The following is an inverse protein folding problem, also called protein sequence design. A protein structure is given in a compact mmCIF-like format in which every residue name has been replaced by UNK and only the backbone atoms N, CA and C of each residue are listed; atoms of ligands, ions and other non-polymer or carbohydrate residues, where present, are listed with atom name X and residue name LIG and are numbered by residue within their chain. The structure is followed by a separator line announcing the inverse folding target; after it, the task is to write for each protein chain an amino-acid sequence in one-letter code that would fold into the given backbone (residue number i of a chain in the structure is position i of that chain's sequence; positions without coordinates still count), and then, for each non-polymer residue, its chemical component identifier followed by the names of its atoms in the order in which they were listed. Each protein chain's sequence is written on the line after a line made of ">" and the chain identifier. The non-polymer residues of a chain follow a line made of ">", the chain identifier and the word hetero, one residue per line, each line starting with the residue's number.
data_IF_916939465002
#
_entry.id   IF_916939465002
#
_cell.length_a   1.000
_cell.length_b   1.000
_cell.length_c   1.000
_cell.angle_alpha   90.00
_cell.angle_beta   90.00
_cell.angle_gamma   90.00
#
_symmetry.space_group_name_H-M   'P 1'
#
loop_
_entity.id
_entity.type
_entity.pdbx_description
1 polymer ?
#
# COMPACT_ATOMS: atom_id res chain seq x y z
N UNK A 1 7.74 -13.68 2.22
CA UNK A 1 9.11 -13.12 1.19
C UNK A 1 9.71 -12.56 1.92
N UNK A 2 9.57 -11.04 1.87
CA UNK A 2 10.34 -10.15 2.86
C UNK A 2 11.26 -10.61 4.28
N UNK A 3 10.45 -11.42 5.02
CA UNK A 3 10.52 -11.50 6.13
C UNK A 3 12.08 -12.92 5.67
N UNK A 4 11.70 -14.04 4.77
CA UNK A 4 13.06 -14.69 4.26
C UNK A 4 14.21 -14.41 3.76
N UNK A 5 13.83 -13.23 2.96
CA UNK A 5 14.99 -12.01 2.54
C UNK A 5 15.67 -11.66 3.97
N UNK A 6 15.11 -10.94 4.62
CA UNK A 6 15.85 -10.12 5.91
C UNK A 6 16.28 -11.59 6.61
N UNK A 7 16.16 -12.28 6.84
CA UNK A 7 16.76 -13.59 7.72
C UNK A 7 17.87 -13.85 6.66
N UNK A 8 17.73 -14.28 5.22
CA UNK A 8 19.07 -14.82 4.41
C UNK A 8 19.96 -13.60 4.62
N UNK A 9 19.67 -12.16 4.92
CA UNK A 9 20.65 -11.07 4.67
C UNK A 9 21.11 -11.08 6.05
N UNK A 10 20.80 -11.19 7.09
CA UNK A 10 21.05 -10.96 8.66
C UNK A 10 21.88 -12.14 8.82
N UNK A 11 21.51 -13.59 8.81
CA UNK A 11 22.31 -14.76 8.06
C UNK A 11 23.67 -14.48 7.73
N UNK A 12 23.61 -14.08 6.71
CA UNK A 12 25.13 -13.67 5.46
C UNK A 12 25.97 -12.65 6.61
N UNK A 13 25.38 -11.22 6.76
CA UNK A 13 25.99 -10.41 7.48
C UNK A 13 26.45 -10.63 8.83
N UNK A 14 26.14 -11.31 9.42
CA UNK A 14 26.72 -12.09 11.00
C UNK A 14 27.31 -13.13 10.77
N UNK A 15 26.82 -14.48 10.00
CA UNK A 15 27.22 -15.72 10.17
C UNK A 15 28.54 -15.82 9.41
N UNK A 16 29.25 -14.88 8.41
CA UNK A 16 29.82 -15.13 7.24
C UNK A 16 31.31 -14.56 7.97
N UNK A 17 30.96 -13.17 8.47
CA UNK A 17 32.23 -12.55 9.19
C UNK A 17 32.67 -13.10 10.34
N UNK A 18 31.75 -13.62 11.38
CA UNK A 18 31.70 -14.56 12.46
C UNK A 18 32.89 -15.92 12.42
N UNK A 19 32.45 -16.69 11.45
CA UNK A 19 33.58 -17.60 10.99
C UNK A 19 34.98 -17.53 10.30
N UNK A 20 35.15 -16.56 9.32
CA UNK A 20 36.40 -15.99 9.00
C UNK A 20 37.28 -15.22 10.07
N UNK A 21 36.58 -14.82 11.22
CA UNK A 21 37.36 -14.10 12.10
C UNK A 21 37.07 -12.52 12.71
N UNK A 22 36.67 -12.15 11.28
CA UNK A 22 36.42 -11.27 11.62
C UNK A 22 35.38 -10.23 12.36
N UNK A 23 35.05 -10.63 13.59
CA UNK A 23 34.14 -10.21 14.52
C UNK A 23 33.59 -9.05 14.35
N UNK A 24 34.49 -7.97 14.72
CA UNK A 24 34.24 -6.30 14.68
C UNK A 24 33.96 -5.97 13.37
N UNK A 25 33.64 -6.43 12.32
CA UNK A 25 33.23 -6.51 10.80
C UNK A 25 31.79 -6.79 10.67
N UNK A 26 31.06 -7.93 11.79
CA UNK A 26 29.93 -8.15 12.00
C UNK A 26 29.08 -6.78 12.11
N UNK A 27 29.03 -5.91 13.25
CA UNK A 27 28.39 -4.70 13.08
C UNK A 27 28.32 -4.12 11.77
N UNK A 28 28.92 -2.89 11.38
CA UNK A 28 28.84 -2.42 10.46
C UNK A 28 28.25 -2.95 9.08
N UNK A 29 28.24 -4.13 8.91
CA UNK A 29 27.90 -5.15 8.12
C UNK A 29 26.51 -5.38 7.66
N UNK A 30 26.47 -5.46 9.27
CA UNK A 30 25.11 -5.71 9.07
C UNK A 30 23.87 -4.37 9.53
N UNK A 31 24.60 -3.61 9.74
CA UNK A 31 23.62 -2.14 10.08
C UNK A 31 23.37 -1.68 8.37
N UNK A 32 24.73 -1.61 8.16
CA UNK A 32 24.38 -1.33 6.52
C UNK A 32 23.11 -2.28 5.57
N UNK A 33 23.27 -3.31 5.80
CA UNK A 33 22.38 -4.45 5.53
C UNK A 33 20.81 -4.51 5.80
N UNK A 34 20.98 -3.33 7.01
CA UNK A 34 19.54 -2.96 7.44
C UNK A 34 19.07 -1.47 6.80
N UNK A 35 20.28 -0.56 6.67
CA UNK A 35 20.21 0.92 6.24
C UNK A 35 19.78 0.30 4.71
N UNK A 36 20.29 -0.10 3.90
CA UNK A 36 19.91 -0.69 2.98
C UNK A 36 18.65 -1.25 2.74
N UNK A 37 17.94 -2.18 3.29
CA UNK A 37 16.46 -2.62 3.54
C UNK A 37 15.32 -1.51 3.82
N UNK A 38 15.99 -1.11 4.51
CA UNK A 38 15.12 0.44 5.03
C UNK A 38 15.11 1.69 3.47
N UNK A 39 15.83 1.54 2.88
CA UNK A 39 16.34 2.42 1.68
C UNK A 39 15.86 1.63 -0.03
N UNK A 40 15.17 0.61 0.56
CA UNK A 40 14.85 -0.15 -1.02
C UNK A 40 13.43 -0.15 -0.89
N UNK A 41 13.06 0.42 -2.34
CA UNK A 41 12.55 0.56 -2.52
C UNK A 41 11.51 0.18 -4.17
N UNK A 42 10.23 -0.91 -4.33
CA UNK A 42 10.18 -1.31 -5.51
C UNK A 42 9.77 -0.52 -6.26
N UNK A 43 10.61 -0.47 -7.30
CA UNK A 43 10.35 0.16 -8.67
C UNK A 43 11.57 -0.65 -9.62
N UNK A 44 11.37 0.18 -10.90
CA UNK A 44 11.57 -0.86 -12.41
C UNK A 44 13.03 -1.04 -12.11
N UNK A 45 13.43 -2.17 -12.42
CA UNK A 45 14.83 -2.79 -12.46
C UNK A 45 16.00 -1.62 -12.77
N UNK A 46 16.22 -0.46 -13.97
CA UNK A 46 17.08 0.01 -14.13
C UNK A 46 17.09 1.05 -13.02
N UNK A 47 16.21 1.69 -12.82
CA UNK A 47 15.51 2.83 -12.36
C UNK A 47 16.15 2.34 -10.51
N UNK A 48 16.17 0.89 -10.23
CA UNK A 48 16.24 0.68 -8.85
C UNK A 48 17.96 0.24 -8.84
N UNK A 49 18.65 -0.12 -10.14
CA UNK A 49 20.09 -0.05 -9.70
C UNK A 49 20.69 1.11 -9.74
N UNK A 50 19.90 2.49 -10.28
CA UNK A 50 20.43 3.83 -10.60
C UNK A 50 20.02 4.43 -8.60
N UNK A 51 19.32 4.30 -8.33
CA UNK A 51 18.72 4.45 -6.52
C UNK A 51 19.56 3.12 -5.57
N UNK A 52 20.12 2.41 -5.59
CA UNK A 52 21.22 1.78 -5.22
C UNK A 52 23.08 2.58 -5.01
N UNK A 53 22.82 2.79 -6.51
CA UNK A 53 24.17 3.45 -6.11
C UNK A 53 24.48 4.81 -5.63
N UNK A 54 23.38 5.42 -6.11
CA UNK A 54 23.33 6.83 -5.19
C UNK A 54 22.99 6.16 -3.34
N UNK A 55 22.59 5.13 -3.03
CA UNK A 55 22.04 5.22 -2.19
C UNK A 55 23.81 4.74 -1.24
N UNK A 56 24.11 3.82 -1.88
CA UNK A 56 26.07 3.75 -1.85
C UNK A 56 26.70 4.72 -1.09
N UNK A 57 26.70 5.63 -2.68
CA UNK A 57 27.16 6.69 -2.52
C UNK A 57 27.14 7.36 -1.08
N UNK A 58 25.77 7.75 -0.92
CA UNK A 58 25.08 8.77 0.31
C UNK A 58 25.61 7.92 1.45
N UNK A 59 25.68 6.43 1.73
CA UNK A 59 26.24 5.89 2.94
C UNK A 59 27.71 6.01 3.38
N UNK A 60 28.59 5.78 2.31
CA UNK A 60 30.13 6.13 1.93
C UNK A 60 29.86 7.51 2.43
N UNK A 61 29.11 8.56 1.95
CA UNK A 61 29.43 10.14 2.32
C UNK A 61 29.59 9.92 3.84
N UNK A 62 28.50 9.93 3.87
CA UNK A 62 27.82 10.08 5.39
C UNK A 62 28.66 9.15 6.44
N UNK A 63 28.66 8.06 6.39
CA UNK A 63 29.64 7.61 7.02
C UNK A 63 31.00 8.32 7.41
N UNK A 64 31.55 8.40 6.19
CA UNK A 64 33.35 9.57 6.50
C UNK A 64 32.92 10.44 7.02
N UNK A 65 31.54 11.56 6.77
CA UNK A 65 31.87 12.64 7.29
C UNK A 65 30.94 12.08 8.48
N UNK A 66 30.89 11.46 9.28
CA UNK A 66 30.64 11.12 11.27
C UNK A 66 32.31 11.30 11.37
N UNK A 67 32.57 10.04 11.13
CA UNK A 67 34.17 9.58 11.50
C UNK A 67 35.39 10.82 11.50
N UNK A 68 35.13 11.91 10.37
CA UNK A 68 36.47 12.89 10.80
C UNK A 68 35.69 14.53 11.33
N UNK A 69 34.31 14.21 11.59
CA UNK A 69 33.44 15.44 12.51
C UNK A 69 33.85 14.93 14.20
N UNK A 70 33.48 13.40 14.54
CA UNK A 70 33.22 13.17 15.57
C UNK A 70 34.18 14.05 16.23
N UNK A 71 35.26 13.75 16.60
CA UNK A 71 36.68 14.30 17.18
C UNK A 71 36.24 15.46 17.52
N UNK A 72 35.80 16.53 17.06
CA UNK A 72 35.13 17.68 17.31
C UNK A 72 33.83 18.18 17.52
N UNK A 73 33.51 18.13 18.77
CA UNK A 73 31.87 17.97 19.02
C UNK A 73 31.32 19.23 18.51
N UNK A 74 31.85 20.54 18.68
CA UNK A 74 31.28 21.56 18.01
C UNK A 74 30.64 21.46 16.28
N UNK A 75 32.27 21.04 15.98
CA UNK A 75 31.60 20.88 14.25
C UNK A 75 30.88 19.57 14.26
N UNK A 76 30.94 18.47 14.55
CA UNK A 76 30.25 17.37 14.80
C UNK A 76 28.49 17.75 15.31
N UNK A 77 28.53 18.60 16.12
CA UNK A 77 27.03 19.17 16.04
C UNK A 77 26.41 19.75 14.96
N UNK A 78 27.17 20.77 14.82
CA UNK A 78 26.98 22.08 13.26
C UNK A 78 26.73 20.49 12.22
N UNK A 79 27.69 19.87 12.19
CA UNK A 79 27.99 19.32 10.65
C UNK A 79 26.65 18.22 11.04
N UNK A 80 26.38 17.70 11.86
CA UNK A 80 25.18 16.93 12.32
C UNK A 80 23.92 17.19 12.30
N UNK A 81 23.68 19.10 12.20
CA UNK A 81 22.21 19.82 11.99
C UNK A 81 22.18 20.17 11.00
N UNK A 82 23.17 20.17 10.00
CA UNK A 82 23.24 20.48 8.82
C UNK A 82 22.95 19.54 7.35
N UNK A 83 23.31 18.37 7.84
CA UNK A 83 23.41 17.07 7.60
C UNK A 83 21.63 16.43 7.81
N UNK A 84 21.04 16.91 8.41
CA UNK A 84 19.52 16.56 8.96
C UNK A 84 19.02 16.92 8.42
N UNK A 85 19.22 18.39 8.06
CA UNK A 85 18.56 19.60 7.44
C UNK A 85 18.16 19.26 6.09
N UNK A 86 19.32 18.70 4.97
CA UNK A 86 19.71 18.72 3.91
C UNK A 86 19.57 17.35 3.27
N UNK A 87 19.34 16.76 4.07
CA UNK A 87 18.91 14.84 4.02
C UNK A 87 17.27 15.39 3.83
N UNK A 88 16.70 15.82 5.30
CA UNK A 88 15.07 16.17 4.95
C UNK A 88 14.04 17.29 3.78
N UNK A 89 15.34 17.71 3.49
CA UNK A 89 15.31 19.20 2.29
C UNK A 89 15.56 17.56 0.89
N UNK A 90 16.29 16.97 0.99
CA UNK A 90 15.97 15.78 -0.45
C UNK A 90 15.36 14.78 -0.43
N UNK A 91 15.04 14.38 0.42
CA UNK A 91 13.51 14.09 0.95
C UNK A 91 12.58 14.49 0.47
N UNK A 92 12.21 15.82 0.25
CA UNK A 92 10.67 16.49 -0.15
C UNK A 92 10.46 16.40 -1.61
N UNK A 93 11.88 16.45 -2.50
CA UNK A 93 11.94 16.19 -3.21
C UNK A 93 11.31 14.92 -4.49
N UNK A 94 10.72 14.04 -3.50
CA UNK A 94 10.53 13.04 -3.96
C UNK A 94 10.32 11.38 -2.98
N UNK A 95 9.57 11.14 -3.26
CA UNK A 95 9.57 9.26 -2.70
C UNK A 95 10.86 8.55 -2.45
N UNK A 96 11.42 8.78 -3.72
CA UNK A 96 13.10 8.10 -3.47
C UNK A 96 14.07 8.79 -3.34
N UNK A 97 14.12 9.97 -3.12
CA UNK A 97 14.93 11.01 -2.45
C UNK A 97 14.68 10.72 -0.76
N UNK A 98 13.37 10.48 -0.49
CA UNK A 98 12.71 10.36 0.99
C UNK A 98 13.61 9.22 1.84
N UNK A 99 13.30 7.93 0.72
CA UNK A 99 13.84 6.63 1.17
C UNK A 99 15.42 6.45 1.42
N UNK A 100 15.98 7.22 0.21
CA UNK A 100 17.60 7.54 0.36
C UNK A 100 18.23 8.40 1.69
N UNK A 101 17.36 9.66 1.72
CA UNK A 101 18.03 10.20 3.30
C UNK A 101 17.55 9.55 4.71
N UNK A 102 16.74 9.11 4.22
CA UNK A 102 16.16 8.25 5.96
C UNK A 102 17.44 6.94 5.98
N UNK A 103 17.74 5.92 4.80
CA UNK A 103 18.32 5.28 4.74
C UNK A 103 20.15 6.38 5.81
N UNK A 104 20.33 7.41 4.91
CA UNK A 104 21.52 8.04 5.36
C UNK A 104 21.78 7.88 6.49
N UNK A 105 20.48 9.16 6.97
CA UNK A 105 20.20 9.30 8.45
C UNK A 105 20.12 8.39 9.83
N UNK A 106 19.73 7.22 9.11
CA UNK A 106 20.29 5.95 9.99
C UNK A 106 21.63 5.18 9.90
N UNK A 107 22.38 5.49 8.74
CA UNK A 107 23.97 5.32 8.40
C UNK A 107 24.69 6.44 9.54
N UNK A 108 24.13 7.27 9.81
CA UNK A 108 24.52 8.45 10.23
C UNK A 108 24.88 8.15 12.09
N UNK A 109 23.58 7.82 12.14
CA UNK A 109 23.48 7.52 13.82
C UNK A 109 23.96 6.00 13.88
N UNK A 110 24.51 4.98 13.16
CA UNK A 110 25.24 4.25 13.76
C UNK A 110 26.45 4.17 13.00
N UNK A 111 27.13 5.14 11.97
CA UNK A 111 28.40 5.25 12.04
C UNK A 111 29.15 5.38 13.05
N UNK A 112 28.30 6.67 14.16
CA UNK A 112 28.48 6.95 15.53
C UNK A 112 28.94 5.73 16.08
N UNK A 113 28.35 5.24 16.75
CA UNK A 113 28.65 3.59 17.08
C UNK A 113 29.69 3.06 17.19
N UNK A 114 30.02 2.75 15.58
CA UNK A 114 31.80 2.67 15.17
C UNK A 114 32.65 3.33 15.14
N UNK A 115 32.46 4.67 15.42
CA UNK A 115 34.20 5.36 15.91
C UNK A 115 35.18 4.88 16.55
N UNK A 116 36.42 4.52 16.03
CA UNK A 116 37.12 4.24 17.04
C UNK A 116 37.15 2.79 17.60
N UNK A 117 36.53 2.11 16.47
CA UNK A 117 36.38 0.32 16.74
C UNK A 117 37.66 -0.01 15.40
N UNK A 118 37.84 1.29 14.44
CA UNK A 118 39.21 0.52 13.38
C UNK A 118 39.84 1.60 13.42
N UNK A 119 41.33 1.07 12.93
CA UNK A 119 42.38 2.23 13.28
C UNK A 119 42.39 2.99 11.67
N UNK A 120 41.58 2.52 10.55
CA UNK A 120 41.44 3.42 9.10
C UNK A 120 40.47 3.65 9.05
N UNK A 121 40.16 4.93 8.50
CA UNK A 121 39.05 5.68 8.50
C UNK A 121 37.70 5.42 7.52
N UNK A 122 38.43 4.19 6.12
CA UNK A 122 37.93 3.80 4.91
C UNK A 122 37.32 2.50 5.38
N UNK A 123 38.05 1.86 6.82
CA UNK A 123 37.41 0.17 7.08
C UNK A 123 35.59 0.71 7.45
N UNK A 124 35.34 1.55 8.52
CA UNK A 124 33.79 1.31 8.58
C UNK A 124 32.48 1.83 7.47
N UNK A 125 33.41 3.14 6.93
CA UNK A 125 32.51 3.41 5.47
C UNK A 125 32.17 2.35 5.02
N UNK A 126 33.62 1.60 4.47
CA UNK A 126 33.32 0.33 2.89
C UNK A 126 32.69 -0.93 3.95
N UNK A 127 32.64 -1.34 5.20
CA UNK A 127 32.04 -2.03 4.98
C UNK A 127 30.81 -2.23 5.81
N UNK A 128 29.90 -0.82 5.56
CA UNK A 128 28.85 -0.44 5.81
C UNK A 128 28.22 -0.47 4.15
N UNK A 129 29.14 0.01 3.46
CA UNK A 129 28.92 0.01 2.01
C UNK A 129 28.60 -2.06 1.50
N UNK A 130 29.73 -2.41 1.90
CA UNK A 130 29.45 -4.13 1.28
C UNK A 130 28.49 -4.32 2.26
N UNK A 131 28.00 -4.30 3.34
CA UNK A 131 26.59 -4.83 3.89
C UNK A 131 25.47 -4.05 3.23
N UNK A 132 25.31 -3.25 2.60
CA UNK A 132 24.72 -2.87 1.81
C UNK A 132 24.52 -3.15 0.49
N UNK A 133 25.31 -3.76 -0.24
CA UNK A 133 25.60 -4.48 -1.37
C UNK A 133 25.43 -6.00 -1.34
N UNK A 134 25.76 -6.33 -0.38
CA UNK A 134 24.81 -8.02 0.10
C UNK A 134 23.47 -8.04 0.15
N UNK A 135 22.68 -6.74 0.87
CA UNK A 135 21.58 -7.13 0.64
C UNK A 135 20.76 -6.90 -0.64
N UNK A 136 21.71 -5.92 -1.43
CA UNK A 136 21.16 -5.68 -3.03
C UNK A 136 20.98 -6.38 -3.65
N UNK A 137 22.13 -7.52 -3.51
CA UNK A 137 22.31 -8.61 -4.50
C UNK A 137 21.10 -9.92 -4.50
N UNK A 138 20.95 -10.28 -2.67
CA UNK A 138 19.74 -10.96 -2.17
C UNK A 138 18.90 -10.38 -2.84
N UNK A 139 18.56 -9.13 -2.57
CA UNK A 139 17.01 -8.26 -2.99
C UNK A 139 16.89 -8.42 -4.88
N UNK A 140 17.53 -8.21 -5.15
CA UNK A 140 17.65 -7.99 -6.73
C UNK A 140 17.40 -9.48 -6.91
N UNK A 141 18.14 -11.41 -6.47
CA UNK A 141 17.97 -12.25 -6.95
C UNK A 141 16.11 -12.18 -6.41
N UNK A 142 15.88 -11.72 -5.04
CA UNK A 142 14.43 -12.21 -5.05
C UNK A 142 13.43 -11.51 -5.80
N UNK A 143 14.34 -10.30 -6.10
CA UNK A 143 13.33 -9.72 -7.45
C UNK A 143 13.10 -10.62 -8.80
N UNK A 144 14.16 -11.13 -9.51
CA UNK A 144 14.01 -11.63 -10.41
C UNK A 144 13.52 -13.13 -10.32
N UNK A 145 13.51 -13.76 -9.36
CA UNK A 145 13.17 -15.15 -9.27
C UNK A 145 11.37 -14.77 -8.52
N UNK A 146 10.92 -13.79 -8.54
CA UNK A 146 9.69 -13.26 -7.58
C UNK A 146 9.27 -11.99 -8.28
N UNK A 147 8.82 -11.86 -9.52
CA UNK A 147 8.83 -10.64 -9.96
C UNK A 147 7.46 -9.86 -9.92
N UNK A 148 6.47 -10.73 -9.75
CA UNK A 148 4.74 -10.82 -9.47
C UNK A 148 4.32 -10.17 -8.39
N UNK A 149 5.35 -11.31 -7.10
CA UNK A 149 4.94 -11.39 -6.08
C UNK A 149 4.18 -10.15 -5.22
N UNK A 150 5.18 -9.11 -5.49
CA UNK A 150 5.29 -7.99 -4.95
C UNK A 150 3.96 -7.19 -5.41
N UNK A 151 3.46 -7.11 -6.35
CA UNK A 151 2.77 -6.57 -6.81
C UNK A 151 1.09 -7.34 -6.60
N UNK A 152 1.31 -8.65 -6.64
CA UNK A 152 0.44 -9.64 -5.69
C UNK A 152 -0.09 -8.89 -4.05
N UNK A 153 1.38 -8.97 -3.42
CA UNK A 153 1.39 -8.14 -2.39
C UNK A 153 0.74 -7.20 -1.62
N UNK A 154 0.96 -5.89 -2.58
CA UNK A 154 0.54 -4.83 -2.30
C UNK A 154 -1.47 -4.97 -2.96
N UNK A 155 -1.54 -5.71 -3.90
CA UNK A 155 -2.76 -5.82 -4.40
C UNK A 155 -3.90 -6.24 -3.23
N UNK A 156 -3.26 -7.39 -2.44
CA UNK A 156 -4.01 -7.92 -1.37
C UNK A 156 -4.22 -7.15 -0.43
N UNK A 157 -3.38 -6.31 -0.19
CA UNK A 157 -3.40 -4.97 0.76
C UNK A 157 -4.57 -4.22 0.24
N UNK A 158 -5.00 -3.91 -0.86
CA UNK A 158 -5.76 -2.93 -1.64
C UNK A 158 -7.20 -3.73 -0.95
N UNK A 159 -7.20 -4.97 -1.31
CA UNK A 159 -8.68 -5.63 -0.98
C UNK A 159 -8.71 -5.50 0.48
N UNK A 160 -7.51 -6.13 1.15
CA UNK A 160 -8.23 -6.29 2.61
C UNK A 160 -8.48 -4.71 3.47
N UNK A 161 -7.82 -3.61 2.42
CA UNK A 161 -8.35 -2.22 3.29
C UNK A 161 -9.21 -1.87 2.99
N UNK A 162 -9.77 -2.19 1.61
CA UNK A 162 -11.25 -1.91 0.88
C UNK A 162 -12.21 -2.19 1.71
N UNK A 163 -12.00 -3.95 2.26
CA UNK A 163 -12.53 -4.63 3.44
C UNK A 163 -12.78 -3.99 4.35
N UNK A 164 -11.83 -3.62 4.98
CA UNK A 164 -12.24 -2.61 6.10
C UNK A 164 -12.71 -1.58 6.22
N UNK A 165 -12.16 -1.01 5.04
CA UNK A 165 -12.99 0.78 4.32
C UNK A 165 -14.80 -0.25 4.64
N UNK A 166 -15.66 -0.88 4.00
CA UNK A 166 -16.47 -1.51 3.70
C UNK A 166 -17.30 -1.84 5.07
N UNK A 167 -16.84 -2.67 5.90
CA UNK A 167 -16.80 -2.87 6.98
C UNK A 167 -16.99 -1.97 8.16
N UNK A 168 -16.26 -0.90 7.98
CA UNK A 168 -16.33 0.95 8.92
C UNK A 168 -17.50 1.42 8.58
N UNK A 169 -18.14 1.47 7.05
CA UNK A 169 -19.35 2.01 6.41
C UNK A 169 -20.11 0.73 7.01
N UNK A 170 -20.19 -0.45 6.99
CA UNK A 170 -21.62 -1.02 7.09
C UNK A 170 -21.72 -0.66 8.77
N UNK A 171 -21.06 -0.37 9.39
CA UNK A 171 -21.26 0.66 11.14
C UNK A 171 -22.19 1.49 11.07
N UNK A 172 -22.23 2.40 10.19
CA UNK A 172 -22.88 3.13 9.91
C UNK A 172 -24.67 3.37 9.46
N UNK A 173 -24.82 1.78 9.51
CA UNK A 173 -26.27 1.56 9.29
C UNK A 173 -27.03 0.92 11.01
N UNK A 174 -26.25 0.53 11.89
CA UNK A 174 -26.67 0.16 13.30
C UNK A 174 -27.12 1.60 13.61
N UNK A 175 -28.69 0.87 13.43
CA UNK A 175 -29.68 1.79 14.74
C UNK A 175 -29.69 2.29 16.06
N UNK A 176 -29.41 1.29 16.65
CA UNK A 176 -28.89 1.38 18.27
C UNK A 176 -27.93 2.57 18.51
N UNK A 177 -27.21 3.16 17.52
CA UNK A 177 -26.42 3.83 17.67
C UNK A 177 -26.05 4.95 18.49
N UNK A 178 -26.12 5.80 19.39
CA UNK A 178 -25.73 6.52 20.19
C UNK A 178 -25.00 7.78 19.49
N UNK A 179 -25.42 9.38 19.52
CA UNK A 179 -24.81 10.09 19.22
C UNK A 179 -23.46 10.21 18.64
N UNK A 180 -22.99 9.96 19.83
CA UNK A 180 -21.34 9.57 20.54
C UNK A 180 -20.61 8.27 19.95
N UNK A 181 -21.13 7.21 19.91
CA UNK A 181 -21.13 6.16 18.76
C UNK A 181 -21.00 6.26 17.23
N UNK A 182 -21.79 7.23 17.08
CA UNK A 182 -22.10 8.03 15.70
C UNK A 182 -20.95 8.51 15.15
N UNK A 183 -20.13 9.17 16.23
CA UNK A 183 -19.53 10.17 15.42
C UNK A 183 -18.23 9.22 15.61
N UNK A 184 -18.26 8.61 16.63
CA UNK A 184 -16.64 7.24 16.49
C UNK A 184 -16.89 6.70 15.68
N UNK A 185 -17.74 6.14 15.04
CA UNK A 185 -18.09 5.40 13.73
C UNK A 185 -17.32 6.12 12.22
N UNK A 186 -17.74 7.01 12.70
CA UNK A 186 -17.62 8.59 11.28
C UNK A 186 -15.99 8.75 10.93
N UNK A 187 -15.42 9.14 12.53
CA UNK A 187 -13.88 8.63 12.69
C UNK A 187 -13.16 7.59 11.99
N UNK A 188 -13.79 6.36 12.42
CA UNK A 188 -13.18 5.43 12.33
C UNK A 188 -12.70 4.61 10.47
N UNK A 189 -14.55 5.27 9.99
CA UNK A 189 -14.48 5.35 8.68
C UNK A 189 -13.58 6.11 7.63
N UNK A 190 -13.48 7.77 8.05
CA UNK A 190 -12.58 8.40 7.84
C UNK A 190 -11.37 8.07 7.57
N UNK A 191 -10.54 7.18 8.78
CA UNK A 191 -9.27 6.94 8.91
C UNK A 191 -9.00 6.39 8.08
N UNK A 192 -10.24 4.82 7.41
CA UNK A 192 -10.14 3.77 6.87
C UNK A 192 -10.07 4.44 5.73
N UNK A 193 -10.86 5.45 4.76
CA UNK A 193 -10.66 5.74 3.97
C UNK A 193 -9.61 6.45 3.73
N UNK A 194 -8.76 6.98 4.60
CA UNK A 194 -7.39 7.51 4.25
C UNK A 194 -6.73 6.48 4.40
N UNK A 195 -6.43 5.39 5.12
CA UNK A 195 -5.62 4.26 4.58
C UNK A 195 -5.62 4.06 3.31
N UNK A 196 -6.95 3.40 2.86
CA UNK A 196 -7.34 3.05 1.47
C UNK A 196 -6.74 3.93 0.03
N UNK A 197 -6.61 5.01 0.49
CA UNK A 197 -6.50 6.16 -0.72
C UNK A 197 -4.74 6.11 -0.43
N UNK A 198 -4.38 5.99 0.60
CA UNK A 198 -2.80 6.01 0.36
C UNK A 198 -2.57 4.45 -0.10
N UNK A 199 -3.20 3.32 0.28
CA UNK A 199 -2.63 2.73 -0.56
C UNK A 199 -2.85 2.17 -2.14
N UNK A 200 -4.21 2.49 -2.29
CA UNK A 200 -4.01 2.80 -3.73
C UNK A 200 -3.35 3.92 -4.75
N UNK A 201 -2.93 5.11 -3.96
CA UNK A 201 -1.43 5.64 -4.42
C UNK A 201 -0.44 4.97 -4.62
N UNK A 202 0.04 3.89 -3.63
CA UNK A 202 1.32 3.54 -3.45
C UNK A 202 0.57 2.56 -4.89
N UNK A 203 -0.39 1.54 -4.96
CA UNK A 203 -0.65 0.45 -6.20
C UNK A 203 -0.37 1.11 -7.04
N UNK A 204 -1.01 2.13 -7.44
CA UNK A 204 -1.17 2.61 -8.80
C UNK A 204 0.86 3.09 -9.38
N UNK A 205 1.13 4.02 -8.59
CA UNK A 205 2.63 4.50 -8.44
C UNK A 205 3.55 2.76 -8.77
N UNK A 206 2.91 1.31 -8.10
CA UNK A 206 3.96 0.39 -8.73
C UNK A 206 3.66 -0.01 -9.68
N UNK A 207 2.48 -0.24 -10.26
CA UNK A 207 1.90 -0.74 -11.53
C UNK A 207 2.22 -0.17 -12.98
N UNK A 208 2.24 1.53 -12.64
CA UNK A 208 2.19 2.39 -13.92
C UNK A 208 4.09 2.04 -13.66
N UNK A 209 4.80 2.39 -12.52
CA UNK A 209 6.03 2.11 -12.76
C UNK A 209 6.64 0.80 -13.64
N UNK A 210 5.57 -0.31 -13.58
CA UNK A 210 5.67 -1.72 -13.90
C UNK A 210 5.18 -1.56 -15.55
N UNK A 211 4.15 -0.61 -16.12
CA UNK A 211 3.45 -1.10 -17.22
C UNK A 211 4.81 -0.39 -18.40
N UNK A 212 5.58 0.70 -17.80
CA UNK A 212 6.47 1.41 -18.63
C UNK A 212 7.88 0.55 -18.92
N UNK A 213 7.92 -0.55 -18.16
CA UNK A 213 9.05 -1.32 -18.42
C UNK A 213 8.92 -3.17 -19.03
N UNK A 214 7.47 -3.69 -18.31
CA UNK A 214 7.57 -5.03 -18.81
C UNK A 214 6.01 -4.70 -19.93
N UNK A 215 5.99 -4.33 -21.19
CA UNK A 215 4.88 -3.73 -21.97
C UNK A 215 4.51 -5.37 -22.77
N UNK A 216 3.55 -6.15 -21.69
CA UNK A 216 3.44 -7.44 -22.73
C UNK A 216 2.95 -8.29 -21.39
N UNK A 217 3.49 -8.43 -20.29
CA UNK A 217 3.22 -9.61 -19.28
C UNK A 217 1.88 -9.57 -18.61
N UNK A 218 1.33 -10.21 -19.15
CA UNK A 218 -0.27 -11.05 -18.72
C UNK A 218 -0.56 -10.81 -17.26
N UNK A 219 0.63 -10.94 -16.45
CA UNK A 219 -0.31 -11.00 -14.73
C UNK A 219 0.03 -9.13 -14.35
N UNK A 220 0.51 -8.42 -14.89
CA UNK A 220 0.58 -6.74 -14.54
C UNK A 220 -0.71 -6.45 -15.28
N UNK A 221 -0.89 -6.60 -16.21
CA UNK A 221 -2.55 -6.75 -16.83
C UNK A 221 -3.51 -6.93 -16.03
N UNK A 222 -3.78 -8.46 -15.49
CA UNK A 222 -4.45 -8.69 -15.06
C UNK A 222 -4.39 -8.15 -13.48
N UNK A 223 -3.61 -7.74 -12.70
CA UNK A 223 -2.89 -6.96 -11.49
C UNK A 223 -4.02 -5.54 -11.85
N UNK A 224 -3.70 -4.96 -13.08
CA UNK A 224 -4.17 -3.85 -13.16
C UNK A 224 -5.77 -3.49 -13.11
N UNK A 225 -6.08 -4.75 -13.65
CA UNK A 225 -7.90 -4.82 -13.74
C UNK A 225 -8.12 -5.21 -12.44
N UNK A 226 -7.53 -6.30 -11.71
CA UNK A 226 -8.24 -6.26 -10.04
C UNK A 226 -7.93 -4.79 -9.34
N UNK A 227 -6.90 -3.79 -9.55
CA UNK A 227 -6.86 -2.28 -9.25
C UNK A 227 -8.28 -1.69 -9.79
N UNK A 228 -8.48 -1.57 -10.58
CA UNK A 228 -9.49 -0.78 -11.30
C UNK A 228 -10.47 -1.37 -10.50
N UNK A 229 -11.00 -2.31 -10.52
CA UNK A 229 -12.50 -3.05 -9.70
C UNK A 229 -12.01 -2.74 -8.62
N UNK A 230 -10.92 -2.75 -7.57
CA UNK A 230 -11.27 -2.10 -6.30
C UNK A 230 -11.34 -0.77 -6.15
N UNK A 231 -10.60 0.29 -7.19
CA UNK A 231 -11.45 1.28 -6.84
C UNK A 231 -13.06 1.79 -7.46
N UNK A 232 -13.25 1.42 -8.27
CA UNK A 232 -14.60 1.07 -8.88
C UNK A 232 -15.62 1.08 -7.72
N UNK A 233 -15.23 -0.47 -6.91
CA UNK A 233 -16.19 -1.07 -5.54
C UNK A 233 -16.18 0.84 -4.95
N UNK A 234 -15.03 1.30 -4.25
CA UNK A 234 -14.16 2.23 -3.35
C UNK A 234 -15.14 4.08 -3.90
N UNK A 235 -15.26 3.98 -5.44
CA UNK A 235 -15.91 5.15 -5.22
C UNK A 235 -17.56 4.74 -5.89
N UNK A 236 -18.09 3.50 -5.85
CA UNK A 236 -19.38 3.34 -5.69
C UNK A 236 -19.52 3.34 -3.98
N UNK A 237 -18.54 2.88 -3.41
CA UNK A 237 -19.31 2.71 -2.02
C UNK A 237 -18.86 4.36 -1.15
N UNK A 238 -18.44 5.29 -1.86
CA UNK A 238 -17.79 6.58 -1.26
C UNK A 238 -19.26 7.54 -1.62
N UNK A 239 -19.47 6.93 -2.72
CA UNK A 239 -20.31 8.13 -3.62
C UNK A 239 -22.11 8.29 -2.85
N UNK A 240 -22.52 7.20 -2.24
CA UNK A 240 -23.24 7.97 -1.75
C UNK A 240 -23.57 8.66 -0.27
N UNK A 241 -23.39 9.93 -0.34
CA UNK A 241 -23.98 10.95 0.97
C UNK A 241 -24.78 10.96 0.94
N UNK A 242 -25.26 10.50 2.16
CA UNK A 242 -26.82 10.08 3.15
C UNK A 242 -26.13 10.64 4.55
N UNK A 243 -27.23 11.66 4.78
CA UNK A 243 -27.05 11.30 6.50
C UNK A 243 -27.23 10.63 6.83
N UNK A 244 -26.55 9.49 7.49
CA UNK A 244 -27.23 8.36 8.20
C UNK A 244 -27.74 8.38 9.29
N UNK A 245 -27.64 9.73 10.20
CA UNK A 245 -28.43 9.86 11.60
C UNK A 245 -30.25 9.93 10.93
N UNK A 246 -29.64 11.10 10.32
CA UNK A 246 -31.71 11.24 9.85
C UNK A 246 -31.74 9.58 9.49
N UNK A 247 -31.55 8.93 8.34
CA UNK A 247 -31.65 7.69 7.81
C UNK A 247 -32.68 6.90 9.35
N UNK A 248 -31.55 6.72 9.81
CA UNK A 248 -31.56 5.24 11.29
C UNK A 248 -32.83 6.03 12.13
N UNK A 249 -32.92 7.79 12.20
CA UNK A 249 -34.45 8.12 12.63
C UNK A 249 -35.51 8.01 12.29
N UNK A 250 -35.30 7.87 10.54
CA UNK A 250 -36.80 7.53 10.12
C UNK A 250 -36.93 6.07 10.10
N UNK A 251 -36.18 5.70 9.86
CA UNK A 251 -36.20 3.77 9.24
C UNK A 251 -36.01 2.55 10.52
N UNK A 252 -35.91 3.30 11.98
CA UNK A 252 -35.79 2.99 13.33
C UNK A 252 -36.64 1.90 13.43
N UNK A 253 -37.68 1.49 12.85
CA UNK A 253 -38.90 0.53 13.28
C UNK A 253 -38.56 -0.30 11.78
N UNK A 254 -38.03 -0.03 11.22
CA UNK A 254 -37.91 -1.16 9.79
C UNK A 254 -36.91 -2.02 10.03
N UNK A 255 -36.91 -3.35 9.54
CA UNK A 255 -35.74 -4.10 9.24
C UNK A 255 -34.52 -3.66 8.23
N UNK A 256 -34.81 -2.43 7.28
CA UNK A 256 -33.92 -1.84 6.06
C UNK A 256 -32.70 -1.85 6.48
N UNK A 257 -32.36 -1.05 7.45
CA UNK A 257 -31.02 -0.34 7.58
C UNK A 257 -30.20 -2.03 8.12
N UNK A 258 -30.77 -2.99 8.76
CA UNK A 258 -29.89 -3.81 9.01
C UNK A 258 -29.68 -4.71 8.08
N UNK A 259 -30.24 -4.85 6.88
CA UNK A 259 -30.37 -5.02 5.67
C UNK A 259 -29.68 -4.76 4.54
N UNK A 260 -29.17 -3.67 4.72
CA UNK A 260 -28.10 -2.88 4.12
C UNK A 260 -26.86 -2.95 4.39
N UNK A 261 -26.86 -3.32 6.05
CA UNK A 261 -25.41 -3.08 7.27
C UNK A 261 -25.27 -4.93 6.36
N UNK A 262 -25.92 -5.71 6.49
CA UNK A 262 -25.81 -7.06 6.01
C UNK A 262 -24.91 -7.29 5.24
N UNK A 263 -25.64 -6.75 3.55
CA UNK A 263 -24.63 -6.48 3.05
C UNK A 263 -23.49 -6.09 2.35
N UNK A 264 -23.35 -4.83 3.15
CA UNK A 264 -21.84 -4.48 3.06
C UNK A 264 -20.95 -5.06 3.62
N UNK A 265 -21.44 -5.99 4.65
CA UNK A 265 -20.38 -6.61 5.47
C UNK A 265 -20.51 -8.16 4.99
N UNK A 266 -21.46 -8.56 4.00
CA UNK A 266 -21.02 -9.80 3.45
C UNK A 266 -19.73 -8.89 2.24
N UNK A 267 -19.52 -8.11 1.25
CA UNK A 267 -19.35 -7.53 0.37
C UNK A 267 -17.69 -7.18 1.33
N UNK A 268 -17.46 -6.69 2.20
CA UNK A 268 -16.35 -6.54 2.83
C UNK A 268 -15.60 -7.69 3.44
N UNK A 269 -16.60 -8.90 4.04
CA UNK A 269 -15.77 -10.42 3.68
C UNK A 269 -15.37 -10.66 2.17
N UNK A 270 -16.50 -10.71 1.36
CA UNK A 270 -16.01 -11.07 -0.20
C UNK A 270 -14.35 -10.18 -0.58
N UNK A 271 -14.17 -9.28 -0.21
CA UNK A 271 -12.84 -8.43 -0.77
C UNK A 271 -11.91 -8.51 0.35
N UNK A 272 -12.40 -9.37 1.40
CA UNK A 272 -11.20 -9.98 2.39
C UNK A 272 -11.09 -11.43 1.79
N UNK A 273 -11.80 -12.40 1.65
CA UNK A 273 -11.70 -14.01 0.81
C UNK A 273 -10.62 -13.32 -0.75
N UNK A 274 -11.01 -12.39 -1.40
CA UNK A 274 -10.81 -12.18 -2.51
C UNK A 274 -8.67 -11.84 -2.07
N UNK A 275 -9.25 -10.73 -1.45
CA UNK A 275 -7.39 -10.52 -0.84
C UNK A 275 -6.44 -12.02 -0.25
N UNK A 276 -7.41 -12.50 0.56
CA UNK A 276 -6.51 -13.95 0.70
C UNK A 276 -6.29 -15.02 -0.70
N UNK A 277 -7.32 -14.87 -1.36
CA UNK A 277 -6.93 -15.91 -2.88
C UNK A 277 -6.26 -15.46 -3.42
N UNK A 278 -5.71 -13.83 -3.94
CA UNK A 278 -4.84 -13.47 -4.40
C UNK A 278 -3.45 -13.91 -3.72
N UNK A 279 -3.24 -13.47 -2.07
CA UNK A 279 -1.75 -13.67 -1.72
C UNK A 279 -1.35 -15.32 -1.89
N UNK A 280 -2.41 -16.11 -2.03
CA UNK A 280 -2.22 -17.61 -2.15
C UNK A 280 -2.60 -17.89 -3.77
N UNK A 281 -2.48 -17.75 -4.08
CA UNK A 281 -2.74 -17.92 -5.87
C UNK A 281 -3.77 -18.85 -5.68
N UNK A 282 -4.88 -18.29 -4.93
CA UNK A 282 -6.12 -19.35 -5.01
C UNK A 282 -7.05 -18.84 -6.07
N UNK A 283 -7.93 -19.87 -6.82
CA UNK A 283 -9.14 -18.78 -7.07
C UNK A 283 -10.26 -18.33 -6.50
N UNK A 284 -10.78 -17.02 -6.32
CA UNK A 284 -11.84 -16.59 -6.26
C UNK A 284 -13.17 -17.14 -6.33
N UNK A 285 -13.97 -17.64 -5.31
CA UNK A 285 -15.60 -17.95 -5.41
C UNK A 285 -16.19 -17.02 -5.08
N UNK A 286 -17.38 -16.42 -6.06
CA UNK A 286 -18.28 -15.80 -5.30
C UNK A 286 -19.21 -16.69 -4.29
N UNK A 287 -19.57 -15.64 -3.40
CA UNK A 287 -20.63 -16.37 -2.05
C UNK A 287 -21.60 -16.61 -3.03
N UNK A 288 -22.92 -17.58 -2.95
CA UNK A 288 -24.56 -17.61 -3.40
C UNK A 288 -25.34 -16.63 -2.23
N UNK A 289 -24.31 -16.22 -0.93
CA UNK A 289 -25.73 -15.95 0.22
C UNK A 289 -25.99 -14.71 -0.22
N UNK A 290 -25.05 -13.64 -1.63
CA UNK A 290 -25.84 -12.64 -2.24
C UNK A 290 -27.04 -12.55 -2.96
N UNK A 291 -27.28 -13.62 -3.33
CA UNK A 291 -28.32 -13.59 -4.25
C UNK A 291 -29.37 -13.65 -3.62
N UNK A 292 -29.54 -14.08 -2.56
CA UNK A 292 -31.02 -13.76 -1.10
C UNK A 292 -30.50 -12.96 -0.26
N UNK A 293 -29.66 -12.31 -0.16
CA UNK A 293 -29.22 -10.92 0.45
C UNK A 293 -29.96 -9.93 -0.04
N UNK A 294 -29.26 -9.98 -1.28
CA UNK A 294 -30.22 -8.78 -2.15
C UNK A 294 -31.58 -8.66 -2.72
N UNK A 295 -32.33 -10.20 -2.97
CA UNK A 295 -33.69 -10.36 -3.18
C UNK A 295 -34.12 -10.06 -1.98
N UNK A 296 -34.08 -10.38 -0.87
CA UNK A 296 -34.64 -9.98 0.33
C UNK A 296 -34.53 -8.29 0.58
N UNK A 297 -33.45 -7.94 0.51
CA UNK A 297 -33.31 -6.48 0.80
C UNK A 297 -34.18 -5.79 -0.39
N UNK A 298 -34.47 -6.23 -1.87
CA UNK A 298 -35.27 -5.39 -2.84
C UNK A 298 -36.68 -5.41 -2.64
N UNK A 299 -37.19 -7.02 -1.62
CA UNK A 299 -38.96 -7.43 -1.55
C UNK A 299 -38.81 -6.50 -0.12
N UNK A 300 -38.15 -5.76 0.43
CA UNK A 300 -38.40 -4.86 1.58
C UNK A 300 -38.58 -3.76 1.27
N UNK A 301 -37.63 -3.07 0.17
CA UNK A 301 -37.39 -1.74 -0.26
C UNK A 301 -39.05 -1.23 -1.24
N UNK A 302 -39.28 -2.80 -1.74
CA UNK A 302 -40.83 -2.73 -2.47
C UNK A 302 -41.98 -2.54 -1.87
N UNK A 303 -41.67 -3.19 -0.77
CA UNK A 303 -43.07 -2.91 0.08
C UNK A 303 -43.05 -1.32 0.93
N UNK A 304 -41.75 -1.12 1.78
CA UNK A 304 -41.52 0.38 2.05
C UNK A 304 -42.46 1.66 1.20
N UNK A 305 -42.16 1.02 -0.23
CA UNK A 305 -42.48 2.03 -1.59
C UNK A 305 -43.93 1.80 -1.94
N UNK A 306 -44.26 0.67 -1.79
CA UNK A 306 -46.12 0.50 -1.49
C UNK A 306 -46.81 0.83 -0.58
N UNK A 307 -46.14 1.12 1.02
CA UNK A 307 -46.73 1.38 1.87
C UNK A 307 -47.31 3.04 2.00
N UNK A 308 -45.91 3.78 1.35
CA UNK A 308 -46.62 5.18 1.13
C UNK A 308 -46.33 5.75 2.76
N UNK A 309 -46.11 5.18 3.50
CA UNK A 309 -45.38 5.80 5.15
C UNK A 309 -44.47 6.47 5.09
N UNK A 310 -43.53 6.83 4.24
CA UNK A 310 -42.33 7.35 4.12
C UNK A 310 -41.92 7.92 3.44
N UNK A 311 -41.64 9.59 3.70
CA UNK A 311 -41.28 10.35 2.45
C UNK A 311 -40.24 9.70 0.88
N UNK A 312 -40.87 9.99 -0.12
CA UNK A 312 -40.39 9.32 -1.20
C UNK A 312 -38.82 9.76 -1.61
N UNK A 313 -38.35 11.30 -1.15
CA UNK A 313 -36.95 11.32 -1.11
C UNK A 313 -36.26 10.10 -0.60
N UNK A 314 -36.66 9.88 1.09
CA UNK A 314 -35.60 9.12 1.33
C UNK A 314 -35.71 7.51 0.97
N UNK A 315 -36.82 6.68 0.34
CA UNK A 315 -37.05 5.85 -0.61
C UNK A 315 -36.19 5.53 -1.65
N UNK A 316 -36.50 7.36 -2.77
CA UNK A 316 -35.27 7.10 -3.43
C UNK A 316 -34.31 6.84 -3.60
N UNK A 317 -33.45 7.09 -2.48
CA UNK A 317 -32.33 7.16 -1.69
C UNK A 317 -31.93 5.97 -1.42
N UNK A 318 -32.40 4.61 -1.06
CA UNK A 318 -32.36 3.61 -0.31
C UNK A 318 -32.48 3.11 -2.10
N UNK A 319 -32.73 2.81 -2.61
CA UNK A 319 -33.39 2.54 -3.93
C UNK A 319 -31.84 2.96 -4.92
N UNK A 320 -31.00 4.39 -4.68
CA UNK A 320 -30.08 4.23 -5.34
C UNK A 320 -28.79 3.97 -4.69
N UNK A 321 -29.01 3.78 -3.27
CA UNK A 321 -28.18 2.79 -2.28
C UNK A 321 -27.81 1.41 -3.17
N UNK A 322 -29.44 1.14 -2.95
CA UNK A 322 -29.34 -0.47 -3.46
C UNK A 322 -28.57 -1.05 -4.28
N UNK A 323 -29.03 0.32 -5.57
CA UNK A 323 -28.58 -0.17 -7.20
C UNK A 323 -26.58 -0.21 -7.04
N UNK A 324 -26.27 1.11 -5.97
CA UNK A 324 -24.68 1.25 -5.86
C UNK A 324 -24.33 -0.54 -5.22
N UNK A 325 -24.85 -0.76 -4.33
CA UNK A 325 -24.28 -1.85 -3.86
C UNK A 325 -24.90 -3.51 -4.64
N UNK A 326 -25.45 -3.45 -5.62
CA UNK A 326 -25.69 -4.38 -6.47
C UNK A 326 -24.57 -4.19 -7.53
N UNK A 327 -24.33 -2.97 -8.39
CA UNK A 327 -23.17 -2.88 -8.66
C UNK A 327 -21.92 -3.39 -8.53
N UNK A 328 -21.15 -2.97 -7.08
CA UNK A 328 -20.11 -3.63 -6.29
C UNK A 328 -20.73 -5.16 -6.19
N UNK A 329 -21.65 -5.66 -6.20
CA UNK A 329 -21.58 -6.84 -6.23
C UNK A 329 -21.12 -7.96 -7.46
N UNK A 330 -21.81 -6.84 -8.59
CA UNK A 330 -21.22 -7.42 -10.10
C UNK A 330 -20.31 -7.77 -10.20
N UNK A 331 -19.27 -6.44 -9.78
CA UNK A 331 -17.80 -6.48 -10.05
C UNK A 331 -17.24 -7.24 -9.19
N UNK A 332 -17.38 -7.91 -8.09
CA UNK A 332 -17.27 -8.76 -7.17
C UNK A 332 -17.20 -9.81 -8.22
N UNK A 333 -18.31 -10.44 -8.66
CA UNK A 333 -18.90 -11.42 -9.42
C UNK A 333 -17.89 -11.96 -10.84
N UNK A 334 -17.88 -10.43 -11.52
CA UNK A 334 -16.85 -10.62 -12.85
C UNK A 334 -15.86 -10.80 -12.70
N UNK A 335 -14.95 -10.86 -11.15
CA UNK A 335 -13.71 -11.10 -10.61
C UNK A 335 -13.69 -12.77 -10.86
N UNK A 336 -14.55 -13.47 -10.54
CA UNK A 336 -14.51 -14.94 -10.66
C UNK A 336 -14.49 -15.61 -12.11
N UNK A 337 -15.30 -15.09 -12.99
CA UNK A 337 -15.31 -15.11 -14.36
C UNK A 337 -13.99 -14.77 -15.04
N UNK A 338 -13.40 -13.98 -14.98
CA UNK A 338 -12.33 -13.46 -15.49
C UNK A 338 -11.22 -14.32 -15.73
N UNK A 339 -11.49 -15.76 -15.20
CA UNK A 339 -10.23 -16.21 -16.38
C UNK A 339 -10.08 -16.38 -17.55
N UNK A 340 -10.85 -15.25 -18.36
CA UNK A 340 -10.94 -15.48 -19.57
C UNK A 340 -10.93 -13.53 -20.35
N UNK A 341 -10.14 -12.85 -19.81
CA UNK A 341 -10.41 -11.48 -20.65
C UNK A 341 -9.22 -11.27 -21.53
N UNK A 342 -10.70 -11.11 -22.55
CA UNK A 342 -10.04 -10.63 -24.14
C UNK A 342 -8.96 -9.73 -24.05
N UNK A 343 -8.06 -9.54 -24.53
CA UNK A 343 -6.55 -9.11 -24.76
C UNK A 343 -7.15 -7.12 -25.19
N UNK A 344 -8.22 -7.09 -25.74
CA UNK A 344 -9.15 -6.02 -26.26
C UNK A 344 -9.88 -4.60 -24.95
N UNK A 345 -9.83 -5.12 -23.76
CA UNK A 345 -10.30 -4.08 -22.78
C UNK A 345 -8.67 -4.00 -22.26
N UNK A 346 -7.91 -4.85 -22.24
CA UNK A 346 -6.52 -4.07 -21.59
C UNK A 346 -5.95 -3.00 -22.37
N UNK A 347 -5.80 -3.23 -23.80
CA UNK A 347 -5.65 -2.36 -24.43
C UNK A 347 -6.52 -0.55 -24.16
N UNK A 348 -7.92 -1.03 -24.19
CA UNK A 348 -8.24 0.23 -23.75
C UNK A 348 -8.23 1.28 -22.81
N UNK A 349 -7.83 0.13 -21.90
CA UNK A 349 -6.99 0.91 -20.08
C UNK A 349 -5.84 1.15 -20.18
N UNK A 350 -5.07 0.59 -20.75
CA UNK A 350 -3.89 1.28 -20.99
C UNK A 350 -3.83 2.40 -21.97
N UNK A 351 -5.01 2.83 -22.57
CA UNK A 351 -4.51 3.94 -23.42
C UNK A 351 -5.55 4.98 -22.64
N UNK A 352 -6.45 5.17 -21.75
CA UNK A 352 -6.79 5.37 -20.17
C UNK A 352 -6.00 6.08 -19.44
N UNK A 353 -5.00 5.32 -19.13
CA UNK A 353 -3.84 5.63 -18.29
C UNK A 353 -2.78 6.68 -18.82
N UNK A 354 -2.69 6.03 -20.08
CA UNK A 354 -1.68 7.39 -21.01
C UNK A 354 -2.08 8.58 -21.26
N UNK A 355 -3.42 9.04 -21.60
CA UNK A 355 -3.96 10.23 -21.62
C UNK A 355 -4.31 10.86 -20.32
N UNK A 356 -4.57 10.70 -19.51
CA UNK A 356 -5.08 11.07 -18.32
C UNK A 356 -3.85 11.41 -17.53
N UNK A 357 -3.06 10.26 -16.69
CA UNK A 357 -1.91 10.53 -15.85
C UNK A 357 -0.78 10.72 -16.45
N UNK A 358 -0.13 10.65 -17.78
CA UNK A 358 1.02 11.02 -17.94
C UNK A 358 1.24 12.69 -18.58
N UNK A 359 -0.42 13.22 -18.32
CA UNK A 359 -0.18 14.53 -18.86
C UNK A 359 0.19 15.14 -17.07
N UNK A 360 -0.51 14.87 -16.31
CA UNK A 360 -0.24 14.99 -14.66
C UNK A 360 1.01 14.89 -14.34
N UNK A 361 1.85 13.72 -14.65
CA UNK A 361 3.30 13.77 -14.31
C UNK A 361 4.70 14.71 -14.76
N UNK A 362 3.95 15.17 -16.28
CA UNK A 362 5.04 16.35 -16.77
C UNK A 362 4.89 17.51 -16.34
N UNK A 363 3.33 18.11 -15.97
CA UNK A 363 3.66 19.71 -14.70
C UNK A 363 4.26 19.31 -13.81
N UNK A 364 4.65 18.20 -13.17
CA UNK A 364 5.47 17.91 -11.50
C UNK A 364 7.20 17.86 -12.09
N UNK A 365 6.84 18.16 -13.30
CA UNK A 365 8.54 17.92 -13.29
C UNK A 365 9.27 19.10 -13.71
N UNK A 366 8.60 20.66 -14.08
CA UNK A 366 8.63 22.16 -14.24
C UNK A 366 8.29 22.82 -13.55
N UNK A 367 8.27 22.04 -11.83
CA UNK A 367 7.83 22.87 -10.83
C UNK A 367 8.54 22.97 -9.54
#
# INVERSE_FOLDING_TARGET
>A
MYNLRMVITFAGTAFVPYFMGFQLATIPLTLGAVAAGLSDIDDRFSVRIMNLIFTYIGFFITATSIYFLFPHPILFALGLIVSCIGLILLGSLGRRYATISYGCLVVSVYSMLGVGLFDNWYTQPSLLVIGAVWYSVISTISFLLFPVRQVQDNLSKCYSSLADFLFAKSNLFDVDMTANSYQQSMIELSLENGKLIAIFNDMKTALLTRLKGDRGQRDTRRSLQYYFVAQDIHERADSAHIDYQKLAKIFQHSDILFRFQRILSIQAKACKDLSSSILNRQTYTHNKRFKHAFENLRLSLEKLRDEQQYDQIWVNALFSLYQNLKSIDAQLRNLETERNIKLDKAKHIESQLKDDDLKGWDDIKVR
#
